data_IF_369372283214
#
_entry.id   IF_369372283214
#
_cell.length_a   1.000
_cell.length_b   1.000
_cell.length_c   1.000
_cell.angle_alpha   90.00
_cell.angle_beta   90.00
_cell.angle_gamma   90.00
#
_symmetry.space_group_name_H-M   'P 1'
#
loop_
_entity.id
_entity.type
_entity.pdbx_description
1 polymer ?
#
# COMPACT_ATOMS: atom_id res chain seq x y z
N UNK A 1 13.93 0.16 -26.77
CA UNK A 1 14.45 0.84 -28.33
C UNK A 1 14.27 2.42 -27.62
N UNK A 2 12.79 2.57 -27.02
CA UNK A 2 12.31 3.62 -27.59
C UNK A 2 13.13 4.92 -26.17
N UNK A 3 13.64 4.71 -25.19
CA UNK A 3 14.42 5.34 -24.31
C UNK A 3 15.28 6.23 -24.70
N UNK A 4 16.21 5.74 -25.70
CA UNK A 4 17.48 6.39 -26.29
C UNK A 4 16.97 7.03 -27.70
N UNK A 5 15.68 6.73 -28.25
CA UNK A 5 15.53 7.74 -29.81
C UNK A 5 14.60 8.83 -29.16
N UNK A 6 13.82 8.52 -28.52
CA UNK A 6 12.16 9.28 -28.16
C UNK A 6 12.25 10.32 -26.95
N UNK A 7 12.76 11.60 -26.67
CA UNK A 7 12.98 12.31 -25.75
C UNK A 7 11.98 12.57 -24.93
N UNK A 8 10.86 12.21 -25.38
CA UNK A 8 9.64 12.13 -24.04
C UNK A 8 8.86 11.31 -24.57
N UNK A 9 7.51 10.64 -23.57
CA UNK A 9 6.52 9.38 -23.66
C UNK A 9 5.72 9.87 -23.04
N UNK A 10 4.64 10.13 -23.20
CA UNK A 10 3.25 10.06 -22.90
C UNK A 10 2.45 8.82 -22.44
N UNK A 11 2.20 8.45 -21.91
CA UNK A 11 1.28 7.17 -21.82
C UNK A 11 0.41 7.76 -20.89
N UNK A 12 -0.94 7.20 -21.92
CA UNK A 12 -2.08 7.76 -21.47
C UNK A 12 -2.76 6.09 -21.32
N UNK A 13 -2.91 6.07 -20.42
CA UNK A 13 -4.21 4.53 -20.02
C UNK A 13 -5.80 4.66 -20.96
N UNK A 14 -6.72 4.34 -20.35
CA UNK A 14 -7.85 4.65 -20.71
C UNK A 14 -8.51 5.52 -20.26
N UNK A 15 -8.75 6.98 -20.61
CA UNK A 15 -9.19 7.97 -20.00
C UNK A 15 -10.14 8.75 -20.41
N UNK A 16 -11.15 7.88 -21.17
CA UNK A 16 -12.36 8.26 -21.17
C UNK A 16 -12.92 9.65 -22.34
N UNK A 17 -13.91 10.19 -22.09
CA UNK A 17 -14.74 11.21 -22.84
C UNK A 17 -13.25 12.43 -22.72
N UNK A 18 -12.71 12.80 -21.78
CA UNK A 18 -12.34 14.01 -22.01
C UNK A 18 -10.29 13.93 -22.11
N UNK A 19 -10.41 12.34 -22.71
CA UNK A 19 -9.22 12.30 -23.44
C UNK A 19 -8.17 13.04 -24.42
N UNK A 20 -9.09 13.41 -25.55
CA UNK A 20 -8.42 14.69 -25.96
C UNK A 20 -8.10 15.48 -25.65
N UNK A 21 -8.94 16.33 -24.75
CA UNK A 21 -8.78 17.63 -24.02
C UNK A 21 -7.80 17.71 -23.16
N UNK A 22 -7.09 16.20 -22.06
CA UNK A 22 -6.72 16.12 -21.18
C UNK A 22 -5.18 16.16 -21.98
N UNK A 23 -4.61 15.09 -22.85
CA UNK A 23 -3.74 15.07 -23.94
C UNK A 23 -2.91 16.81 -24.26
N UNK A 24 -4.06 17.36 -24.92
CA UNK A 24 -3.67 18.28 -25.61
C UNK A 24 -3.79 19.52 -24.71
N UNK A 25 -3.94 19.65 -23.35
CA UNK A 25 -3.46 20.85 -22.16
C UNK A 25 -1.66 20.38 -21.94
N UNK A 26 -1.80 19.30 -21.48
CA UNK A 26 -0.40 18.17 -21.22
C UNK A 26 0.91 19.03 -22.43
N UNK A 27 0.60 18.31 -23.70
CA UNK A 27 1.12 18.55 -24.98
C UNK A 27 1.62 20.34 -25.05
N UNK A 28 0.40 21.06 -24.79
CA UNK A 28 0.73 22.82 -24.87
C UNK A 28 1.14 23.41 -23.63
N UNK A 29 1.59 22.60 -22.33
CA UNK A 29 1.96 23.32 -21.24
C UNK A 29 0.60 23.91 -20.34
N UNK A 30 -0.25 23.86 -20.98
CA UNK A 30 -1.61 23.96 -20.10
C UNK A 30 -1.99 23.54 -18.27
N UNK A 31 -1.21 22.12 -18.50
CA UNK A 31 -1.35 21.45 -17.39
C UNK A 31 0.07 20.68 -17.54
N UNK A 32 0.48 20.85 -16.09
CA UNK A 32 1.55 20.10 -15.28
C UNK A 32 1.66 18.61 -15.48
N UNK A 33 2.18 17.82 -15.61
CA UNK A 33 1.82 16.44 -15.69
C UNK A 33 2.50 16.20 -14.17
N UNK A 34 1.59 15.35 -13.64
CA UNK A 34 1.91 14.87 -12.36
C UNK A 34 1.11 13.54 -12.05
N UNK A 35 1.20 12.23 -13.31
CA UNK A 35 1.05 10.66 -13.00
C UNK A 35 2.57 10.10 -12.90
N UNK A 36 2.28 9.10 -11.94
CA UNK A 36 3.16 8.49 -12.12
C UNK A 36 3.22 6.89 -12.10
N UNK A 37 3.88 5.92 -12.02
CA UNK A 37 3.47 4.41 -12.84
C UNK A 37 3.23 3.81 -12.06
N UNK A 38 2.03 3.23 -12.17
CA UNK A 38 1.32 1.82 -11.34
C UNK A 38 2.28 0.91 -11.17
N UNK A 39 2.99 0.84 -12.38
CA UNK A 39 3.85 -0.49 -12.61
C UNK A 39 5.05 -0.25 -13.36
N UNK A 40 5.99 -1.59 -13.14
CA UNK A 40 7.48 -1.13 -13.82
C UNK A 40 7.22 -1.50 -15.19
N UNK A 41 7.96 -0.84 -16.11
CA UNK A 41 8.16 -0.92 -17.48
C UNK A 41 9.19 -2.48 -17.60
N UNK A 42 9.04 -3.24 -18.03
CA UNK A 42 10.78 -3.91 -18.28
C UNK A 42 11.32 -3.66 -19.67
N UNK A 43 12.48 -3.83 -19.89
CA UNK A 43 13.45 -3.52 -20.61
C UNK A 43 12.81 -4.11 -21.60
N UNK A 44 12.49 -5.01 -21.86
CA UNK A 44 12.33 -6.29 -23.32
C UNK A 44 10.67 -6.96 -22.61
N UNK A 45 10.49 -7.89 -23.32
CA UNK A 45 9.55 -9.17 -23.15
C UNK A 45 10.28 -10.00 -22.52
N UNK A 46 11.32 -9.85 -22.46
CA UNK A 46 12.10 -11.09 -21.78
C UNK A 46 12.57 -11.24 -20.31
N UNK A 47 12.43 -9.82 -20.08
CA UNK A 47 12.72 -9.26 -18.96
C UNK A 47 11.51 -9.47 -17.97
N UNK A 48 10.31 -10.36 -17.89
CA UNK A 48 9.90 -10.85 -17.39
C UNK A 48 9.54 -11.53 -16.02
N UNK A 49 9.54 -11.84 -14.88
CA UNK A 49 8.90 -9.99 -14.16
C UNK A 49 9.33 -8.97 -13.73
N UNK A 50 9.15 -8.13 -13.72
CA UNK A 50 9.66 -6.71 -13.34
C UNK A 50 9.05 -5.88 -12.66
N UNK A 51 8.74 -6.02 -11.49
CA UNK A 51 8.09 -5.77 -10.07
C UNK A 51 9.48 -5.19 -8.81
N UNK A 52 8.87 -4.19 -8.44
CA UNK A 52 9.93 -3.04 -7.69
C UNK A 52 9.82 -4.05 -6.41
N UNK A 53 9.01 -4.55 -6.01
CA UNK A 53 8.73 -4.91 -4.87
C UNK A 53 9.03 -7.06 -4.64
N UNK A 54 10.05 -7.35 -5.41
CA UNK A 54 10.46 -8.70 -5.92
C UNK A 54 11.69 -8.98 -4.47
N UNK A 55 11.42 -10.19 -3.77
CA UNK A 55 11.95 -10.78 -2.82
C UNK A 55 13.35 -10.59 -2.58
N UNK A 56 14.47 -10.69 -1.81
CA UNK A 56 15.75 -10.43 -1.92
C UNK A 56 16.36 -11.82 -2.52
N UNK A 57 17.44 -11.89 -3.30
CA UNK A 57 18.21 -12.86 -3.89
C UNK A 57 19.40 -12.68 -3.03
N UNK A 58 19.83 -14.35 -3.30
CA UNK A 58 21.02 -14.74 -2.57
C UNK A 58 22.39 -13.97 -2.86
N UNK A 59 22.80 -13.11 -3.50
CA UNK A 59 24.01 -13.05 -4.00
C UNK A 59 24.12 -11.61 -4.41
N UNK A 60 22.95 -10.65 -4.36
CA UNK A 60 22.85 -9.54 -4.57
C UNK A 60 23.09 -9.29 -5.97
N UNK A 61 22.41 -10.57 -6.57
CA UNK A 61 22.10 -10.38 -8.24
C UNK A 61 21.68 -9.23 -8.87
N UNK A 62 20.93 -8.07 -8.33
CA UNK A 62 20.70 -6.20 -9.14
C UNK A 62 21.35 -5.65 -8.88
N UNK A 63 22.93 -5.90 -8.55
CA UNK A 63 23.76 -5.21 -8.27
C UNK A 63 25.15 -5.04 -9.58
N UNK A 64 25.40 -6.26 -9.58
CA UNK A 64 25.93 -6.46 -11.24
C UNK A 64 25.70 -6.96 -11.88
N UNK A 65 25.34 -6.64 -13.15
CA UNK A 65 25.06 -6.98 -14.36
C UNK A 65 26.03 -8.05 -14.64
N UNK A 66 25.75 -9.30 -15.54
CA UNK A 66 26.78 -10.44 -15.71
C UNK A 66 26.76 -10.48 -17.55
N UNK A 67 28.22 -10.49 -17.79
CA UNK A 67 28.75 -10.40 -18.93
C UNK A 67 29.11 -11.69 -19.57
N UNK A 68 28.77 -12.15 -20.83
CA UNK A 68 29.39 -13.07 -21.84
C UNK A 68 30.60 -14.07 -21.11
N UNK A 69 31.74 -12.98 -20.19
CA UNK A 69 32.89 -13.89 -19.80
C UNK A 69 32.29 -14.11 -18.86
N UNK A 70 31.97 -13.70 -17.65
CA UNK A 70 31.24 -13.85 -16.31
C UNK A 70 30.00 -13.57 -16.36
N UNK A 71 28.96 -14.70 -16.86
CA UNK A 71 27.72 -14.67 -16.38
C UNK A 71 27.62 -14.67 -15.03
N UNK A 72 27.45 -13.50 -14.63
CA UNK A 72 26.77 -13.60 -13.77
C UNK A 72 25.06 -14.04 -13.11
N UNK A 73 24.41 -14.11 -12.21
CA UNK A 73 22.89 -14.22 -11.82
C UNK A 73 21.80 -13.29 -13.09
N UNK A 74 22.18 -12.63 -13.34
CA UNK A 74 21.42 -11.17 -13.82
C UNK A 74 21.18 -11.83 -15.34
N UNK A 75 20.80 -10.92 -16.55
CA UNK A 75 20.83 -10.66 -17.41
C UNK A 75 22.25 -10.42 -18.20
N UNK A 76 22.33 -11.37 -19.07
CA UNK A 76 23.90 -11.59 -19.36
C UNK A 76 23.93 -9.78 -20.50
N UNK A 77 22.99 -9.69 -21.00
CA UNK A 77 22.83 -8.29 -22.32
C UNK A 77 22.23 -7.15 -21.42
N UNK A 78 21.52 -7.10 -20.41
CA UNK A 78 20.81 -6.19 -20.20
C UNK A 78 21.18 -5.57 -18.57
N UNK A 79 20.77 -4.28 -18.21
CA UNK A 79 20.58 -4.25 -17.22
C UNK A 79 19.09 -5.24 -16.27
N UNK A 80 19.83 -5.50 -15.14
CA UNK A 80 18.17 -6.06 -14.13
C UNK A 80 16.89 -4.93 -13.67
N UNK A 81 17.52 -4.18 -13.66
CA UNK A 81 16.82 -2.47 -13.87
C UNK A 81 15.80 -2.51 -14.74
N UNK A 82 14.65 -2.15 -14.17
CA UNK A 82 13.40 -1.90 -15.27
C UNK A 82 13.64 -0.81 -16.10
N UNK A 83 13.08 -0.90 -17.37
CA UNK A 83 13.01 0.88 -17.76
C UNK A 83 12.56 1.65 -17.61
N UNK A 84 11.92 1.71 -16.51
CA UNK A 84 11.13 2.62 -16.32
C UNK A 84 10.53 2.00 -14.84
N UNK A 85 10.89 2.43 -14.17
CA UNK A 85 10.29 2.08 -12.44
C UNK A 85 8.92 2.44 -11.92
N UNK A 86 8.71 1.53 -10.65
CA UNK A 86 6.80 2.17 -10.20
C UNK A 86 7.46 3.10 -9.60
N UNK A 87 6.13 3.99 -9.56
CA UNK A 87 6.12 5.39 -9.18
C UNK A 87 7.21 6.17 -10.01
N UNK A 88 7.72 5.99 -11.24
CA UNK A 88 8.06 7.17 -11.92
C UNK A 88 6.93 7.55 -12.68
N UNK A 89 7.26 9.19 -13.05
CA UNK A 89 7.22 10.11 -13.33
C UNK A 89 7.52 11.44 -13.89
N UNK A 90 7.38 12.39 -14.31
CA UNK A 90 8.10 13.21 -15.18
C UNK A 90 7.04 14.53 -15.02
N UNK A 91 7.50 15.75 -15.07
CA UNK A 91 6.69 16.57 -14.42
C UNK A 91 7.79 18.10 -15.08
N UNK A 92 7.04 19.24 -15.61
CA UNK A 92 7.71 20.27 -16.66
C UNK A 92 8.78 21.01 -15.15
N UNK A 93 8.39 21.07 -13.85
CA UNK A 93 8.88 21.33 -13.04
C UNK A 93 9.61 20.43 -11.94
N UNK A 94 10.75 21.01 -10.68
CA UNK A 94 11.88 20.28 -10.28
C UNK A 94 11.20 20.68 -8.95
N UNK A 95 11.48 19.48 -7.86
CA UNK A 95 10.78 19.14 -6.35
C UNK A 95 12.49 18.85 -5.75
N UNK A 96 12.73 19.20 -4.60
CA UNK A 96 13.33 18.99 -3.88
C UNK A 96 13.06 18.59 -2.34
N UNK A 97 13.55 17.53 -1.89
CA UNK A 97 13.09 16.57 -0.68
C UNK A 97 14.35 16.86 0.06
N UNK A 98 13.47 17.49 1.49
CA UNK A 98 14.27 17.66 2.55
C UNK A 98 13.24 17.57 3.74
N UNK A 99 14.44 17.14 5.27
CA UNK A 99 13.96 17.06 6.40
C UNK A 99 13.52 16.02 6.77
N UNK A 100 13.78 14.91 6.71
CA UNK A 100 12.21 13.46 6.76
C UNK A 100 12.48 14.22 8.23
N UNK A 101 11.21 13.28 9.20
CA UNK A 101 11.31 13.48 10.72
C UNK A 101 10.09 12.03 10.81
N UNK A 102 10.44 11.48 11.61
CA UNK A 102 9.70 10.40 11.95
C UNK A 102 9.07 10.46 13.20
N UNK A 103 7.49 10.20 13.46
CA UNK A 103 7.44 9.85 14.60
C UNK A 103 6.39 8.69 15.17
N UNK A 104 6.92 7.76 15.19
CA UNK A 104 6.39 6.55 15.96
C UNK A 104 5.36 6.20 17.20
N UNK A 105 4.30 6.04 17.00
CA UNK A 105 3.38 5.33 18.23
C UNK A 105 3.26 3.90 17.96
N UNK A 106 2.76 3.69 19.01
CA UNK A 106 2.20 2.27 19.31
C UNK A 106 1.78 1.29 17.80
N UNK A 107 0.90 2.61 17.28
CA UNK A 107 -0.53 1.96 16.15
C UNK A 107 0.10 2.87 15.01
N UNK A 108 0.62 3.48 14.80
CA UNK A 108 1.19 4.39 13.54
C UNK A 108 2.30 4.96 13.54
N UNK A 109 2.91 5.29 11.84
CA UNK A 109 4.18 5.89 11.80
C UNK A 109 4.10 7.23 11.35
N UNK A 110 3.97 8.41 11.54
CA UNK A 110 4.03 9.38 10.67
C UNK A 110 5.12 9.83 10.14
N UNK A 111 5.43 10.06 9.14
CA UNK A 111 6.57 10.15 8.13
C UNK A 111 6.45 12.19 7.57
N UNK A 112 7.13 13.03 8.12
CA UNK A 112 6.95 14.22 7.50
C UNK A 112 8.60 14.41 6.65
N UNK A 113 8.04 14.99 5.50
CA UNK A 113 9.18 15.53 4.56
C UNK A 113 8.61 17.05 3.84
N UNK A 114 9.91 17.54 4.11
CA UNK A 114 9.66 18.93 3.68
C UNK A 114 10.15 18.63 1.75
N UNK A 115 8.95 19.82 1.22
CA UNK A 115 9.04 19.46 -0.32
C UNK A 115 9.35 20.85 -1.07
N UNK A 116 10.36 21.08 -1.68
CA UNK A 116 10.06 22.45 -2.34
C UNK A 116 10.20 22.13 -3.67
N UNK A 117 9.52 23.56 -4.48
CA UNK A 117 9.53 23.24 -5.70
C UNK A 117 10.40 24.11 -5.95
N UNK A 118 11.64 23.99 -6.71
CA UNK A 118 12.78 24.76 -7.76
C UNK A 118 12.41 24.85 -8.77
N UNK A 119 12.01 24.62 -9.53
CA UNK A 119 11.48 25.07 -10.76
C UNK A 119 10.97 26.34 -11.02
N UNK A 120 10.75 26.24 -12.29
CA UNK A 120 9.82 27.55 -12.75
C UNK A 120 8.15 27.57 -12.72
N UNK A 121 7.92 26.17 -13.15
CA UNK A 121 6.64 26.09 -13.47
C UNK A 121 5.42 25.82 -11.90
N UNK A 122 4.46 26.03 -11.73
CA UNK A 122 3.68 25.01 -10.88
C UNK A 122 3.33 23.88 -10.96
N UNK A 123 3.49 22.85 -10.17
CA UNK A 123 3.50 21.94 -10.13
C UNK A 123 3.19 20.89 -8.94
N UNK A 124 2.87 19.44 -8.97
CA UNK A 124 2.20 18.43 -7.92
C UNK A 124 3.26 17.61 -7.76
N UNK A 125 4.58 17.50 -6.45
CA UNK A 125 5.15 16.59 -6.07
C UNK A 125 4.13 15.73 -5.57
N UNK A 126 4.57 14.60 -5.78
CA UNK A 126 4.11 12.87 -5.00
C UNK A 126 4.87 12.41 -4.39
N UNK A 127 5.31 12.35 -3.32
CA UNK A 127 6.55 12.11 -2.41
C UNK A 127 6.05 10.33 -1.79
N UNK A 128 6.83 9.44 -2.19
CA UNK A 128 6.35 7.98 -2.01
C UNK A 128 7.02 7.66 -0.72
N UNK A 129 6.17 7.05 0.19
CA UNK A 129 6.98 6.29 1.41
C UNK A 129 6.84 4.72 0.86
N UNK A 130 8.26 4.27 1.07
CA UNK A 130 8.70 3.35 1.13
C UNK A 130 9.04 2.22 2.51
N UNK A 131 9.07 1.12 2.71
CA UNK A 131 9.25 0.77 3.96
C UNK A 131 9.85 -0.95 3.62
N UNK A 132 10.57 -1.22 3.92
CA UNK A 132 11.68 -2.71 3.90
C UNK A 132 11.98 -3.01 5.39
N UNK A 133 11.62 -3.60 5.87
CA UNK A 133 11.76 -4.88 7.44
C UNK A 133 13.57 -5.28 6.38
N UNK A 134 14.36 -5.06 7.71
CA UNK A 134 15.72 -5.12 7.54
C UNK A 134 16.17 -6.58 8.02
N UNK A 135 15.49 -7.20 8.74
CA UNK A 135 15.23 -8.87 8.83
C UNK A 135 13.89 -9.37 9.38
N UNK A 136 13.59 -10.29 9.00
CA UNK A 136 12.44 -10.98 9.34
C UNK A 136 12.34 -12.34 9.06
N UNK A 137 12.03 -13.07 9.99
CA UNK A 137 11.91 -14.75 10.40
C UNK A 137 11.68 -15.62 8.53
N UNK A 138 10.90 -14.63 8.06
CA UNK A 138 10.54 -15.27 6.53
C UNK A 138 10.91 -14.31 5.22
N UNK A 139 10.65 -14.88 4.00
CA UNK A 139 11.95 -13.45 3.12
C UNK A 139 10.39 -12.56 2.79
N UNK A 140 10.66 -10.96 3.24
CA UNK A 140 9.89 -10.20 2.84
C UNK A 140 9.99 -9.33 1.72
N UNK A 141 9.65 -8.09 0.97
CA UNK A 141 10.16 -7.63 0.02
C UNK A 141 11.23 -6.45 -0.18
N UNK A 142 12.34 -6.41 -0.77
CA UNK A 142 13.15 -5.49 -1.00
C UNK A 142 12.40 -4.33 -0.06
N UNK A 143 11.21 -3.93 -0.83
CA UNK A 143 10.72 -2.45 -0.17
C UNK A 143 9.28 -2.58 -0.90
N UNK A 144 8.53 -2.02 -0.05
CA UNK A 144 6.52 -2.23 -0.07
C UNK A 144 6.47 -0.21 0.01
N UNK A 145 5.64 0.18 -0.96
CA UNK A 145 5.43 1.58 -1.00
C UNK A 145 3.92 1.11 0.00
N UNK A 146 4.12 2.34 1.40
CA UNK A 146 3.37 2.03 2.35
C UNK A 146 2.46 3.23 2.48
N UNK A 147 2.67 4.38 1.92
CA UNK A 147 2.04 5.90 1.88
C UNK A 147 2.66 6.37 0.42
N UNK A 148 1.66 7.47 0.22
CA UNK A 148 2.41 8.66 -0.45
C UNK A 148 1.24 9.70 -0.66
N UNK A 149 1.75 11.13 -0.91
CA UNK A 149 0.27 11.89 -0.96
C UNK A 149 0.49 12.93 -2.41
N UNK A 150 -0.31 13.83 -3.03
CA UNK A 150 0.01 14.24 -3.89
C UNK A 150 0.12 16.04 -2.87
N UNK A 151 1.22 16.94 -3.70
CA UNK A 151 0.64 18.43 -3.42
C UNK A 151 1.18 18.84 -4.34
N UNK A 152 0.16 20.03 -4.71
CA UNK A 152 0.55 21.07 -5.38
C UNK A 152 1.24 22.66 -4.52
N UNK A 153 2.28 22.96 -5.68
CA UNK A 153 3.35 23.93 -5.25
C UNK A 153 3.81 24.68 -6.09
N UNK A 154 3.61 26.09 -6.13
CA UNK A 154 4.21 27.45 -7.05
C UNK A 154 5.37 27.25 -6.67
N UNK A 155 6.01 27.66 -7.74
CA UNK A 155 7.50 27.90 -7.67
C UNK A 155 8.11 28.38 -6.47
N UNK A 156 9.16 27.79 -5.89
CA UNK A 156 10.21 28.47 -4.74
C UNK A 156 9.03 27.96 -3.29
N UNK A 157 7.84 27.87 -3.59
CA UNK A 157 7.61 26.96 -2.43
C UNK A 157 7.77 26.01 -2.04
N UNK A 158 7.38 25.78 -0.72
CA UNK A 158 7.99 25.20 0.53
C UNK A 158 7.15 24.41 0.89
N UNK A 159 6.83 23.21 1.35
CA UNK A 159 5.41 22.89 1.99
C UNK A 159 6.50 21.57 3.08
N UNK A 160 5.92 21.17 4.32
CA UNK A 160 5.78 20.16 5.32
C UNK A 160 4.56 18.94 4.70
N UNK A 161 5.11 17.65 4.12
CA UNK A 161 3.70 17.27 3.69
C UNK A 161 3.97 15.44 4.61
N UNK A 162 2.63 15.77 5.38
CA UNK A 162 2.60 14.03 5.91
C UNK A 162 2.35 13.29 5.44
N UNK A 163 2.92 12.16 5.62
CA UNK A 163 2.70 10.75 5.00
C UNK A 163 2.49 9.58 6.18
N UNK A 164 1.43 8.81 6.30
CA UNK A 164 1.56 8.18 7.64
C UNK A 164 0.98 6.55 7.18
N UNK A 165 1.04 5.41 7.92
CA UNK A 165 0.89 4.15 8.05
C UNK A 165 0.61 3.64 8.76
N UNK A 166 -0.43 2.57 8.98
CA UNK A 166 -0.32 1.66 10.59
C UNK A 166 0.52 0.50 10.44
N UNK A 167 1.66 0.39 12.12
CA UNK A 167 2.34 -0.23 12.14
C UNK A 167 2.06 -1.67 12.10
N UNK A 168 1.10 -2.31 12.03
CA UNK A 168 -0.02 -3.22 11.40
C UNK A 168 0.78 -3.46 9.71
N UNK A 169 0.34 -2.28 9.04
CA UNK A 169 1.07 -2.72 7.51
C UNK A 169 1.88 -3.25 7.54
N UNK A 170 3.25 -3.65 9.02
CA UNK A 170 4.03 -3.86 8.30
C UNK A 170 4.08 -5.81 9.18
N UNK A 171 3.22 -5.90 9.25
CA UNK A 171 2.92 -7.28 9.48
C UNK A 171 3.07 -8.39 8.43
N UNK A 172 3.49 -9.42 8.49
CA UNK A 172 3.91 -11.07 8.25
C UNK A 172 3.01 -11.66 8.57
N UNK A 173 3.31 -12.76 7.65
CA UNK A 173 2.34 -14.21 8.41
C UNK A 173 3.34 -15.83 8.06
N UNK A 174 3.30 -16.01 9.27
CA UNK A 174 4.11 -17.11 9.28
C UNK A 174 3.85 -18.30 8.54
N UNK A 175 4.39 -19.40 8.45
CA UNK A 175 4.20 -20.46 7.81
C UNK A 175 3.20 -21.49 8.82
N UNK A 176 2.96 -21.28 10.00
CA UNK A 176 1.84 -21.72 11.12
C UNK A 176 0.44 -20.50 10.45
N UNK A 177 0.49 -19.71 9.87
CA UNK A 177 -0.46 -18.99 9.01
C UNK A 177 -0.91 -18.01 10.37
N UNK A 178 -0.18 -17.74 11.59
CA UNK A 178 -0.29 -16.26 12.20
C UNK A 178 0.45 -15.21 11.87
N UNK A 179 -0.71 -14.25 11.75
CA UNK A 179 0.03 -12.78 11.51
C UNK A 179 0.18 -12.11 12.53
N UNK A 180 1.42 -11.52 12.02
CA UNK A 180 2.11 -10.54 13.45
C UNK A 180 2.75 -9.59 12.55
N UNK A 181 3.32 -8.41 13.96
CA UNK A 181 4.43 -7.47 13.10
C UNK A 181 5.61 -7.65 14.01
N UNK A 182 6.84 -8.57 13.67
CA UNK A 182 8.03 -8.79 14.42
C UNK A 182 9.03 -7.82 15.26
N UNK A 183 8.91 -7.97 16.12
CA UNK A 183 10.35 -6.55 16.52
C UNK A 183 11.59 -6.94 15.66
N UNK A 184 11.70 -5.40 15.02
CA UNK A 184 12.75 -5.49 14.21
C UNK A 184 13.79 -3.95 13.85
N UNK A 185 14.52 -3.63 12.86
CA UNK A 185 14.94 -2.63 12.28
C UNK A 185 14.00 -2.14 11.20
N UNK A 186 13.65 -1.41 10.86
CA UNK A 186 12.69 -1.40 9.29
C UNK A 186 13.02 0.04 8.87
N UNK A 187 13.60 0.17 7.78
CA UNK A 187 14.09 1.14 6.76
C UNK A 187 12.48 2.20 6.26
N UNK A 188 13.01 3.14 6.55
CA UNK A 188 12.03 4.35 6.01
C UNK A 188 12.57 4.88 5.07
N UNK A 189 11.67 5.08 3.41
CA UNK A 189 12.36 5.30 2.55
C UNK A 189 11.43 5.89 1.97
N UNK A 190 11.85 7.97 1.57
CA UNK A 190 11.26 8.28 0.92
C UNK A 190 11.73 9.03 -0.42
N UNK A 191 11.19 8.67 -1.77
CA UNK A 191 11.49 8.84 -3.03
C UNK A 191 10.61 9.66 -3.72
N UNK A 192 10.91 9.73 -5.52
CA UNK A 192 9.67 9.84 -6.09
C UNK A 192 9.50 8.79 -7.34
N UNK A 193 10.41 7.58 -6.98
CA UNK A 193 9.99 6.68 -7.61
C UNK A 193 10.33 5.53 -7.07
N UNK A 194 10.66 4.31 -7.26
CA UNK A 194 10.64 3.14 -6.53
C UNK A 194 12.51 2.59 -6.26
N UNK A 195 13.20 3.33 -7.60
CA UNK A 195 14.43 3.25 -7.96
C UNK A 195 15.24 4.59 -7.83
N UNK A 196 14.34 5.39 -7.31
CA UNK A 196 14.91 7.02 -6.45
C UNK A 196 14.76 7.41 -5.88
N UNK A 197 15.24 6.90 -4.69
CA UNK A 197 15.24 7.31 -3.34
C UNK A 197 15.75 8.30 -2.68
N UNK A 198 15.44 9.23 -2.10
CA UNK A 198 15.97 10.18 -1.68
C UNK A 198 16.38 10.43 -0.39
N UNK A 199 15.86 10.20 0.59
CA UNK A 199 16.06 10.39 2.06
C UNK A 199 15.53 9.06 2.39
N UNK A 200 16.93 8.32 3.52
CA UNK A 200 16.36 7.31 4.29
C UNK A 200 16.78 7.34 5.72
N UNK A 201 15.82 6.53 6.54
CA UNK A 201 16.23 6.79 8.16
C UNK A 201 15.61 5.52 8.68
N UNK A 202 16.01 4.51 9.45
CA UNK A 202 16.01 3.42 10.01
C UNK A 202 15.47 3.52 11.46
N UNK A 203 14.28 2.73 11.69
CA UNK A 203 13.34 2.71 12.97
C UNK A 203 13.47 1.29 13.65
N UNK A 204 13.27 1.03 14.67
CA UNK A 204 12.87 -0.03 15.44
C UNK A 204 11.59 0.06 15.92
N UNK A 205 10.55 -1.52 15.87
CA UNK A 205 10.05 -1.81 16.21
C UNK A 205 10.55 -2.99 17.81
N UNK A 206 9.66 -2.75 18.88
CA UNK A 206 10.55 -3.04 20.39
C UNK A 206 9.87 -4.33 20.61
N UNK A 207 8.44 -4.98 19.86
CA UNK A 207 7.44 -5.93 20.55
C UNK A 207 7.08 -6.45 19.44
N UNK A 208 6.77 -7.85 19.51
CA UNK A 208 5.34 -9.08 18.87
C UNK A 208 4.38 -8.28 19.15
N UNK A 209 3.78 -8.01 17.79
CA UNK A 209 2.46 -7.64 17.98
C UNK A 209 1.48 -7.96 16.91
N UNK A 210 0.38 -8.91 17.90
CA UNK A 210 -0.33 -9.91 17.32
C UNK A 210 -1.44 -8.32 16.34
N UNK A 211 -1.49 -9.14 14.90
CA UNK A 211 -2.13 -8.48 14.00
C UNK A 211 -3.89 -9.04 13.85
N UNK A 212 -4.54 -8.41 14.76
CA UNK A 212 -6.39 -8.82 14.21
C UNK A 212 -6.55 -8.84 12.61
N UNK A 213 -6.56 -9.53 12.16
CA UNK A 213 -7.01 -9.89 10.75
C UNK A 213 -8.48 -8.83 10.42
N UNK A 214 -9.13 -8.50 11.47
CA UNK A 214 -10.38 -7.16 11.35
C UNK A 214 -9.72 -5.80 11.90
N UNK A 215 -8.23 -5.52 11.07
CA UNK A 215 -7.63 -3.68 11.38
C UNK A 215 -8.25 -2.86 10.08
N UNK A 216 -9.19 -2.55 10.66
CA UNK A 216 -9.83 -1.31 9.80
C UNK A 216 -9.81 -0.49 10.11
N UNK A 217 -9.44 0.73 10.27
CA UNK A 217 -8.74 2.03 10.38
C UNK A 217 -9.66 2.87 9.42
N UNK A 218 -10.74 3.21 8.80
CA UNK A 218 -11.34 4.04 8.35
C UNK A 218 -11.99 4.89 8.96
N UNK A 219 -11.43 5.95 9.11
CA UNK A 219 -12.51 7.70 9.76
C UNK A 219 -14.24 7.13 9.13
N UNK A 220 -14.59 6.97 10.22
CA UNK A 220 -16.03 6.61 9.87
C UNK A 220 -16.45 8.48 10.35
N UNK A 221 -17.51 8.64 9.63
CA UNK A 221 -18.18 9.65 9.81
C UNK A 221 -18.80 10.01 11.65
N UNK A 222 -18.87 11.03 12.55
CA UNK A 222 -18.65 11.04 13.69
C UNK A 222 -20.08 10.81 14.41
N UNK A 223 -21.49 10.50 14.08
CA UNK A 223 -22.18 10.09 13.87
C UNK A 223 -22.94 8.76 14.14
N UNK A 224 -22.26 7.56 13.94
CA UNK A 224 -21.96 6.22 13.82
C UNK A 224 -22.23 5.80 15.43
N UNK A 225 -22.91 4.59 15.85
CA UNK A 225 -22.82 4.14 17.27
C UNK A 225 -23.56 5.25 18.54
N UNK A 226 -24.29 5.76 17.76
CA UNK A 226 -25.19 6.50 19.48
C UNK A 226 -26.45 5.84 19.03
N UNK A 227 -26.76 5.35 18.98
CA UNK A 227 -28.28 3.98 19.00
C UNK A 227 -28.42 3.14 19.90
N UNK A 228 -29.33 2.47 20.15
CA UNK A 228 -29.57 1.55 21.42
C UNK A 228 -28.80 0.20 21.01
N UNK A 229 -27.82 -0.29 21.92
CA UNK A 229 -27.37 -1.63 22.08
C UNK A 229 -28.28 -2.71 22.10
N UNK A 230 -28.16 -3.55 20.70
CA UNK A 230 -29.29 -4.41 20.41
C UNK A 230 -28.14 -5.90 20.36
N UNK A 231 -28.99 -6.92 20.58
CA UNK A 231 -28.47 -8.37 20.63
C UNK A 231 -28.63 -8.71 18.92
N UNK A 232 -27.49 -9.36 18.66
CA UNK A 232 -27.22 -9.78 17.39
C UNK A 232 -26.56 -11.50 17.08
N UNK A 233 -27.23 -12.27 16.65
CA UNK A 233 -26.98 -13.20 16.02
C UNK A 233 -27.16 -13.37 14.89
N UNK A 234 -26.24 -14.76 14.25
CA UNK A 234 -26.32 -14.85 12.72
C UNK A 234 -25.05 -15.92 12.73
N UNK A 235 -24.66 -16.51 10.97
CA UNK A 235 -23.75 -17.57 10.64
C UNK A 235 -23.40 -16.64 9.60
N UNK A 236 -22.11 -17.03 9.77
CA UNK A 236 -21.09 -16.81 8.57
C UNK A 236 -20.77 -18.42 7.69
N UNK A 237 -20.52 -17.55 6.71
CA UNK A 237 -20.79 -19.05 5.55
C UNK A 237 -19.81 -18.48 4.10
N UNK A 238 -19.13 -19.41 3.90
CA UNK A 238 -18.22 -18.85 2.63
C UNK A 238 -19.18 -19.17 1.52
N UNK A 239 -18.96 -19.00 -0.10
CA UNK A 239 -19.18 -19.14 -1.11
C UNK A 239 -19.97 -20.67 -1.84
N UNK A 240 -19.16 -21.55 -0.93
CA UNK A 240 -20.34 -23.00 -0.68
C UNK A 240 -21.12 -23.26 0.06
N UNK A 241 -21.44 -22.13 0.92
CA UNK A 241 -22.46 -22.30 1.91
C UNK A 241 -21.34 -23.19 3.37
N UNK A 242 -20.11 -23.58 3.14
CA UNK A 242 -19.85 -23.67 4.37
C UNK A 242 -19.18 -23.03 5.31
N UNK A 243 -20.05 -23.34 6.75
CA UNK A 243 -19.49 -22.47 7.98
C UNK A 243 -18.43 -21.95 7.84
N UNK A 244 -17.95 -20.91 8.66
CA UNK A 244 -16.40 -20.42 8.34
C UNK A 244 -16.29 -19.86 9.93
N UNK A 245 -15.60 -20.94 10.56
CA UNK A 245 -14.91 -20.77 12.25
C UNK A 245 -14.41 -19.61 12.51
N UNK A 246 -14.02 -18.65 13.14
CA UNK A 246 -12.90 -17.89 13.55
C UNK A 246 -13.14 -16.75 13.03
N UNK A 247 -14.28 -16.32 12.48
CA UNK A 247 -13.99 -14.80 12.25
C UNK A 247 -14.29 -13.69 12.93
N UNK A 248 -13.50 -13.01 12.89
CA UNK A 248 -13.86 -12.28 13.68
C UNK A 248 -14.22 -10.18 13.27
N UNK A 249 -15.57 -10.18 14.30
CA UNK A 249 -16.56 -9.44 13.99
C UNK A 249 -16.43 -7.69 14.67
N UNK A 250 -15.67 -6.75 13.84
CA UNK A 250 -14.94 -5.80 14.32
C UNK A 250 -16.44 -4.45 14.39
N UNK A 251 -17.07 -3.94 15.90
CA UNK A 251 -18.04 -3.26 15.37
C UNK A 251 -16.62 -1.67 15.33
N UNK A 252 -17.40 -0.75 14.35
CA UNK A 252 -16.97 0.36 13.60
C UNK A 252 -17.46 1.43 14.78
N UNK A 253 -18.40 0.80 15.43
CA UNK A 253 -19.01 2.20 16.72
C UNK A 253 -17.90 2.16 17.82
N UNK A 254 -18.28 0.98 17.87
CA UNK A 254 -17.11 0.48 19.20
C UNK A 254 -15.56 0.67 19.22
N UNK A 255 -14.73 0.48 17.99
CA UNK A 255 -13.38 0.38 17.89
C UNK A 255 -12.72 -0.81 17.80
N UNK A 256 -13.45 -1.66 18.40
CA UNK A 256 -12.82 -3.15 18.71
C UNK A 256 -13.76 -4.78 18.13
N UNK A 257 -13.09 -5.62 18.18
CA UNK A 257 -13.57 -6.52 17.52
C UNK A 257 -14.34 -7.17 18.91
N UNK A 258 -15.77 -7.32 18.46
CA UNK A 258 -16.93 -7.48 19.56
C UNK A 258 -17.37 -9.15 19.53
N UNK A 259 -16.88 -9.47 18.82
CA UNK A 259 -16.91 -11.39 18.98
C UNK A 259 -16.52 -11.96 17.77
N UNK A 260 -16.60 -13.02 17.91
CA UNK A 260 -15.75 -14.46 17.29
C UNK A 260 -16.97 -15.62 16.90
N UNK A 261 -16.64 -15.84 15.29
CA UNK A 261 -17.31 -17.11 15.03
C UNK A 261 -16.84 -18.67 15.56
N UNK A 262 -17.97 -19.24 15.65
CA UNK A 262 -17.64 -20.66 16.44
C UNK A 262 -17.58 -21.51 15.53
N UNK A 263 -17.57 -22.96 15.65
CA UNK A 263 -16.97 -23.65 14.70
C UNK A 263 -18.06 -24.62 13.97
N UNK A 264 -19.29 -24.06 14.03
CA UNK A 264 -20.43 -23.80 13.44
C UNK A 264 -20.62 -22.66 12.27
N UNK A 265 -19.56 -21.38 12.73
CA UNK A 265 -19.72 -20.00 11.74
C UNK A 265 -20.99 -19.35 12.65
N UNK A 266 -21.32 -19.61 13.87
CA UNK A 266 -22.72 -18.87 14.46
C UNK A 266 -21.80 -17.97 15.36
N UNK A 267 -22.26 -16.83 15.72
CA UNK A 267 -21.98 -15.71 16.66
C UNK A 267 -23.24 -15.10 17.16
N UNK A 268 -23.10 -14.63 18.34
CA UNK A 268 -23.74 -13.87 19.33
C UNK A 268 -22.90 -12.45 19.82
N UNK A 269 -23.36 -11.73 19.66
CA UNK A 269 -22.64 -9.97 19.82
C UNK A 269 -24.16 -9.26 20.32
N UNK A 270 -23.28 -7.85 20.95
CA UNK A 270 -24.16 -6.74 21.11
C UNK A 270 -23.46 -5.61 20.37
N UNK A 271 -24.11 -5.01 19.74
CA UNK A 271 -23.62 -3.40 18.70
C UNK A 271 -24.83 -2.56 18.87
N UNK A 272 -24.52 -1.82 18.62
CA UNK A 272 -25.58 -0.10 18.23
C UNK A 272 -26.31 -0.94 17.41
N UNK A 273 -27.61 -0.34 16.84
CA UNK A 273 -28.59 -0.71 16.26
C UNK A 273 -28.07 0.42 14.52
N UNK A 274 -27.40 1.57 14.72
CA UNK A 274 -26.65 1.77 13.48
C UNK A 274 -25.40 1.55 13.29
N UNK A 275 -24.47 0.56 13.84
CA UNK A 275 -23.51 -0.20 13.85
C UNK A 275 -23.21 -0.38 12.49
N UNK A 276 -21.81 -0.18 11.89
CA UNK A 276 -21.23 -0.80 10.51
C UNK A 276 -20.07 -1.90 11.28
N UNK A 277 -20.85 -3.31 10.92
CA UNK A 277 -19.86 -4.62 11.50
C UNK A 277 -19.08 -5.28 10.05
N UNK A 278 -17.97 -5.43 10.75
CA UNK A 278 -16.85 -5.38 9.74
C UNK A 278 -16.18 -7.53 9.82
N UNK A 279 -17.23 -8.58 9.30
CA UNK A 279 -16.62 -9.37 9.85
C UNK A 279 -15.46 -10.17 8.52
N UNK A 280 -14.16 -10.54 9.10
CA UNK A 280 -12.54 -10.54 8.85
C UNK A 280 -11.97 -11.64 9.21
N UNK A 281 -11.45 -12.63 7.99
CA UNK A 281 -10.51 -14.06 8.14
C UNK A 281 -9.43 -13.72 7.70
N UNK A 282 -8.48 -14.19 8.08
CA UNK A 282 -6.94 -14.27 7.87
C UNK A 282 -7.34 -15.40 6.14
N UNK A 283 -7.33 -14.96 5.44
CA UNK A 283 -7.58 -15.40 3.63
C UNK A 283 -8.56 -15.66 2.73
N UNK A 284 -9.54 -14.79 3.73
CA UNK A 284 -10.81 -14.03 2.96
C UNK A 284 -10.62 -12.17 2.70
N UNK A 285 -11.96 -12.12 1.92
CA UNK A 285 -12.28 -10.27 1.91
C UNK A 285 -12.96 -10.13 3.06
N UNK A 286 -12.76 -9.14 3.39
CA UNK A 286 -13.30 -8.22 4.40
C UNK A 286 -14.63 -8.08 3.73
N UNK A 287 -16.04 -7.81 5.12
CA UNK A 287 -17.27 -8.31 4.21
C UNK A 287 -17.59 -7.06 5.88
N UNK A 288 -18.44 -6.02 5.06
CA UNK A 288 -19.34 -4.88 5.71
C UNK A 288 -20.63 -5.09 5.76
N UNK A 289 -21.01 -4.65 6.63
CA UNK A 289 -22.73 -4.92 6.83
C UNK A 289 -22.66 -3.77 7.70
N UNK A 290 -24.51 -3.43 7.37
CA UNK A 290 -25.09 -2.09 8.49
C UNK A 290 -25.87 -3.00 9.32
N UNK A 291 -25.89 -2.83 10.52
CA UNK A 291 -26.65 -3.11 11.35
C UNK A 291 -28.41 -2.97 10.76
N UNK A 292 -28.61 -1.62 10.23
CA UNK A 292 -30.28 -1.24 10.15
C UNK A 292 -31.30 -2.36 11.23
N UNK A 293 -30.87 -1.81 12.42
CA UNK A 293 -31.76 -2.39 14.07
C UNK A 293 -31.83 -4.15 13.15
N UNK A 294 -31.15 -4.61 12.59
CA UNK A 294 -31.22 -6.57 12.69
C UNK A 294 -30.65 -7.08 13.75
N UNK A 295 -31.41 -8.08 14.37
CA UNK A 295 -31.11 -8.61 14.87
C UNK A 295 -30.94 -10.15 14.72
N UNK A 296 -30.96 -10.49 13.60
CA UNK A 296 -30.46 -11.73 12.58
C UNK A 296 -29.74 -11.40 11.42
N UNK A 297 -28.11 -12.07 11.62
CA UNK A 297 -27.70 -11.20 10.18
C UNK A 297 -26.66 -12.15 9.37
N UNK A 298 -27.18 -12.97 8.75
CA UNK A 298 -26.34 -13.96 7.66
C UNK A 298 -25.23 -13.04 6.67
N UNK A 299 -24.14 -13.79 7.16
CA UNK A 299 -22.77 -13.40 6.28
C UNK A 299 -22.23 -14.27 5.37
N UNK A 300 -22.35 -14.04 3.85
CA UNK A 300 -21.22 -14.77 2.94
C UNK A 300 -19.63 -13.92 2.92
N UNK A 301 -18.81 -14.40 3.58
CA UNK A 301 -17.68 -14.49 3.06
C UNK A 301 -16.76 -15.04 1.69
N UNK A 302 -16.11 -14.40 1.38
CA UNK A 302 -15.38 -14.95 0.14
C UNK A 302 -13.41 -15.14 0.09
N UNK A 303 -13.30 -16.04 -0.54
CA UNK A 303 -11.78 -16.13 -0.26
C UNK A 303 -11.15 -14.66 -1.04
N UNK A 304 -10.00 -14.75 -0.41
CA UNK A 304 -9.01 -13.97 -1.21
C UNK A 304 -8.58 -14.96 -1.82
N UNK A 305 -8.37 -14.47 -3.75
CA UNK A 305 -7.70 -14.80 -4.82
C UNK A 305 -6.51 -15.13 -4.60
N UNK A 306 -5.75 -15.76 -3.97
CA UNK A 306 -4.11 -16.22 -4.36
C UNK A 306 -3.83 -16.01 -5.51
N UNK A 307 -3.23 -15.29 -6.13
CA UNK A 307 -2.74 -15.74 -8.27
C UNK A 307 -1.48 -16.49 -7.71
N UNK A 308 -1.27 -17.42 -8.61
CA UNK A 308 0.09 -18.52 -8.23
C UNK A 308 1.06 -17.58 -8.18
#
# INVERSE_FOLDING_TARGET
MGKKHIPAILIQWYAGEQEGSSIANILFGKTNPSGHLTVSFPQSSGHLPAYYNHLPTDRGFYHKPGSYEQPGRDYVFSSPGPLWAFGHGLTYTTFNYTDMQIQQSIDSIKVFVTVKNTGRWAGKAVPQLYVRDVFSSISTPVKQLKAFNKVALEPGETTRVPLHFAVQDLALTDEAGKTMVEPGSFEIMIGDASDHILLKQTISIGQNMAVSPCSIKEQLPEEIGKGNIIHIKGVVRDVQATPVDKVEIYSTAQQQVIGVTDQNGKYFIDAPEDDVLVFCKSGYLDEKVNVDRKNDIQITIRNKMVFP
#
